data_IF_369603822221
#
_entry.id   IF_369603822221
#
_cell.length_a   1.000
_cell.length_b   1.000
_cell.length_c   1.000
_cell.angle_alpha   90.00
_cell.angle_beta   90.00
_cell.angle_gamma   90.00
#
_symmetry.space_group_name_H-M   'P 1'
#
loop_
_entity.id
_entity.type
_entity.pdbx_description
1 polymer ?
#
# COMPACT_ATOMS: atom_id res chain seq x y z
N UNK A 1 -40.04 -12.24 16.77
CA UNK A 1 -39.52 -11.54 15.19
C UNK A 1 -39.71 -10.17 15.29
N UNK A 2 -38.88 -9.45 14.92
CA UNK A 2 -38.70 -8.00 14.84
C UNK A 2 -39.37 -7.47 13.32
N UNK A 3 -40.40 -6.44 12.77
CA UNK A 3 -40.86 -6.20 11.72
C UNK A 3 -39.93 -4.64 11.74
N UNK A 4 -39.58 -4.45 10.59
CA UNK A 4 -39.18 -3.40 10.29
C UNK A 4 -39.75 -2.14 9.47
N UNK A 5 -39.56 -1.07 10.18
CA UNK A 5 -40.46 -0.10 10.33
C UNK A 5 -39.80 0.60 9.47
N UNK A 6 -40.33 1.04 8.12
CA UNK A 6 -39.67 2.03 7.59
C UNK A 6 -40.93 3.29 7.56
N UNK A 7 -39.97 4.32 8.04
CA UNK A 7 -40.47 5.27 8.49
C UNK A 7 -39.97 6.52 6.84
N UNK A 8 -40.76 6.67 5.45
CA UNK A 8 -40.52 7.47 4.94
C UNK A 8 -41.17 8.92 4.79
N UNK A 9 -40.84 10.18 4.44
CA UNK A 9 -41.92 11.50 4.64
C UNK A 9 -42.24 11.19 2.83
N UNK A 10 -41.26 10.50 2.00
CA UNK A 10 -41.87 10.63 0.24
C UNK A 10 -41.99 9.38 -0.61
N UNK A 11 -43.03 8.40 0.05
CA UNK A 11 -42.76 7.14 -0.24
C UNK A 11 -42.59 7.08 -2.05
N UNK A 12 -42.78 7.83 -2.64
CA UNK A 12 -42.76 8.18 -4.24
C UNK A 12 -41.42 8.64 -4.94
N UNK A 13 -40.88 8.89 -4.10
CA UNK A 13 -39.51 9.87 -3.94
C UNK A 13 -38.54 8.90 -5.00
N UNK A 14 -38.18 9.37 -6.32
CA UNK A 14 -37.46 8.53 -6.83
C UNK A 14 -35.63 8.35 -6.44
N UNK A 15 -35.38 7.98 -5.55
CA UNK A 15 -34.17 7.43 -5.16
C UNK A 15 -33.21 7.25 -6.14
N UNK A 16 -31.90 8.08 -6.17
CA UNK A 16 -31.10 8.10 -7.00
C UNK A 16 -29.92 7.97 -6.52
N UNK A 17 -29.03 6.72 -6.21
CA UNK A 17 -27.95 6.96 -5.71
C UNK A 17 -26.79 7.94 -6.21
N UNK A 18 -25.91 8.26 -5.38
CA UNK A 18 -25.19 9.71 -5.86
C UNK A 18 -23.46 9.00 -5.21
N UNK A 19 -22.71 9.06 -5.63
CA UNK A 19 -21.39 8.54 -5.28
C UNK A 19 -20.22 10.12 -5.91
N UNK A 20 -19.57 9.85 -4.91
CA UNK A 20 -18.89 11.35 -5.38
C UNK A 20 -17.41 10.96 -4.96
N UNK A 21 -16.27 11.34 -5.45
CA UNK A 21 -14.89 11.17 -4.86
C UNK A 21 -14.77 12.92 -4.40
N UNK A 22 -14.70 12.54 -2.69
CA UNK A 22 -14.32 13.53 -1.50
C UNK A 22 -13.10 13.87 -1.69
N UNK A 23 -11.96 13.48 -2.01
CA UNK A 23 -10.91 13.54 -1.40
C UNK A 23 -9.55 12.48 -2.00
N UNK A 24 -8.54 12.50 -2.05
CA UNK A 24 -7.56 11.63 -2.17
C UNK A 24 -6.61 11.37 -1.47
N UNK A 25 -6.40 10.79 -0.28
CA UNK A 25 -5.82 10.48 0.60
C UNK A 25 -4.43 9.68 0.32
N UNK A 26 -3.52 10.85 1.13
CA UNK A 26 -1.87 9.81 0.79
C UNK A 26 -1.15 10.06 2.25
N UNK A 27 -0.93 8.51 2.32
CA UNK A 27 -0.18 8.46 4.05
C UNK A 27 0.45 6.92 3.60
N UNK A 28 2.38 7.25 4.22
CA UNK A 28 3.12 6.55 3.53
C UNK A 28 3.27 5.67 2.67
N UNK A 29 2.93 6.76 1.30
CA UNK A 29 3.07 5.85 -0.14
C UNK A 29 2.13 5.04 0.11
N UNK A 30 0.80 4.96 0.76
CA UNK A 30 -0.57 4.47 0.54
C UNK A 30 -1.51 5.20 -0.28
N UNK A 31 -2.17 4.84 -0.75
CA UNK A 31 -3.31 5.90 -1.07
C UNK A 31 -4.93 5.42 -1.36
N UNK A 32 -5.47 6.10 -0.54
CA UNK A 32 -6.73 6.22 -0.52
C UNK A 32 -7.53 6.87 -0.84
N UNK A 33 -8.94 6.31 -1.42
CA UNK A 33 -9.66 7.52 -2.22
C UNK A 33 -11.05 7.28 -1.10
N UNK A 34 -11.11 8.62 -0.90
CA UNK A 34 -12.36 9.24 0.07
C UNK A 34 -13.75 8.91 -0.77
N UNK A 35 -15.00 8.00 -1.01
CA UNK A 35 -15.77 8.16 -1.73
C UNK A 35 -17.11 8.28 -0.42
N UNK A 36 -17.85 9.12 -1.08
CA UNK A 36 -19.08 9.56 -0.69
C UNK A 36 -20.54 9.29 -1.10
N UNK A 37 -21.19 8.33 -0.83
CA UNK A 37 -22.62 8.25 -1.35
C UNK A 37 -23.67 9.17 -0.42
N UNK A 38 -23.93 10.48 -1.11
CA UNK A 38 -24.10 11.65 -1.04
C UNK A 38 -26.05 11.54 -0.74
N UNK A 39 -26.66 9.95 -0.94
CA UNK A 39 -28.00 10.01 -0.80
C UNK A 39 -28.27 9.23 -0.01
N UNK A 40 -29.39 9.26 0.55
CA UNK A 40 -29.99 8.84 1.33
C UNK A 40 -30.98 7.25 0.62
N UNK A 41 -29.66 6.23 0.31
CA UNK A 41 -30.00 5.29 -0.09
C UNK A 41 -29.30 3.87 -0.13
N UNK A 42 -29.52 2.75 0.20
CA UNK A 42 -28.93 1.65 0.70
C UNK A 42 -28.56 0.70 -0.99
N UNK A 43 -26.92 1.40 -1.63
CA UNK A 43 -27.24 0.13 -2.78
C UNK A 43 -25.85 -1.13 -2.92
N UNK A 44 -26.11 -1.57 -3.04
CA UNK A 44 -24.99 -3.05 -2.96
C UNK A 44 -24.45 -2.77 -4.69
N UNK A 45 -23.74 -4.39 -4.84
CA UNK A 45 -23.21 -4.46 -6.04
C UNK A 45 -22.43 -3.64 -6.36
N UNK A 46 -21.95 -2.72 -5.82
CA UNK A 46 -21.12 -1.97 -6.09
C UNK A 46 -19.92 -2.53 -7.10
N UNK A 47 -19.42 -2.29 -8.46
CA UNK A 47 -17.89 -2.49 -8.83
C UNK A 47 -16.99 -1.71 -8.62
N UNK A 48 -16.07 -1.95 -8.29
CA UNK A 48 -15.29 -0.12 -8.52
C UNK A 48 -13.49 -0.84 -9.04
N UNK A 49 -13.56 -0.04 -10.01
CA UNK A 49 -11.99 -0.15 -11.40
C UNK A 49 -11.28 0.94 -10.50
N UNK A 50 -10.11 0.63 -9.57
CA UNK A 50 -9.49 1.72 -9.64
C UNK A 50 -8.07 2.04 -10.27
N UNK A 51 -7.45 3.04 -10.68
CA UNK A 51 -6.26 2.56 -11.47
C UNK A 51 -5.69 4.25 -11.15
N UNK A 52 -4.03 3.75 -10.99
CA UNK A 52 -2.78 4.92 -10.68
C UNK A 52 -1.99 4.57 -11.91
N UNK A 53 -2.15 6.44 -12.74
CA UNK A 53 -0.61 6.19 -13.56
C UNK A 53 0.41 7.37 -12.72
N UNK A 54 1.00 7.33 -13.40
CA UNK A 54 2.17 8.32 -13.45
C UNK A 54 1.51 9.52 -14.15
N UNK A 55 1.70 10.68 -13.87
CA UNK A 55 1.51 12.38 -14.87
C UNK A 55 2.11 12.08 -16.42
N UNK A 56 1.02 12.24 -17.27
CA UNK A 56 1.67 12.64 -18.28
C UNK A 56 1.85 11.12 -18.97
N UNK A 57 1.53 9.97 -18.37
CA UNK A 57 2.15 8.14 -18.98
C UNK A 57 0.07 7.63 -18.94
N UNK A 58 0.03 6.78 -19.42
CA UNK A 58 -0.86 5.85 -19.65
C UNK A 58 -0.78 4.62 -19.00
N UNK A 59 0.55 3.76 -19.15
CA UNK A 59 1.18 2.92 -17.81
C UNK A 59 0.27 3.01 -16.46
N UNK A 60 -0.63 1.90 -16.19
CA UNK A 60 -1.14 1.76 -15.41
C UNK A 60 0.01 1.15 -14.36
N UNK A 61 0.40 1.45 -13.15
CA UNK A 61 1.48 1.24 -11.94
C UNK A 61 0.50 0.54 -10.75
N UNK A 62 -1.20 0.71 -10.88
CA UNK A 62 -1.61 0.00 -9.45
C UNK A 62 -2.42 -0.32 -10.31
N UNK A 63 -3.24 -1.11 -10.25
CA UNK A 63 -4.85 -1.60 -10.73
C UNK A 63 -5.36 -2.25 -9.42
N UNK A 64 -6.63 -1.61 -9.06
CA UNK A 64 -7.43 -2.97 -7.73
C UNK A 64 -8.75 -2.45 -8.47
N UNK A 65 -9.49 -3.88 -8.27
CA UNK A 65 -11.19 -3.93 -8.73
C UNK A 65 -11.32 -4.76 -7.60
N UNK A 66 -12.57 -4.32 -6.99
CA UNK A 66 -13.47 -5.00 -5.93
C UNK A 66 -14.99 -4.95 -6.38
N UNK A 67 -15.42 -6.34 -6.55
CA UNK A 67 -16.87 -5.98 -6.73
C UNK A 67 -17.85 -6.57 -5.47
N UNK A 68 -19.33 -6.16 -5.71
CA UNK A 68 -20.18 -6.73 -4.95
C UNK A 68 -19.87 -5.87 -3.48
N UNK A 69 -19.20 -4.37 -3.86
CA UNK A 69 -19.19 -4.35 -2.82
C UNK A 69 -20.85 -3.22 -2.17
N UNK A 70 -20.74 -3.40 -0.51
CA UNK A 70 -22.28 -2.89 -0.22
C UNK A 70 -21.71 -1.04 0.68
N UNK A 71 -22.21 -0.25 -0.01
CA UNK A 71 -22.91 1.31 0.51
C UNK A 71 -24.34 1.67 1.22
N UNK A 72 -23.88 1.81 2.70
CA UNK A 72 -24.78 2.08 3.50
C UNK A 72 -25.42 4.20 2.73
N UNK A 73 -26.32 4.06 3.34
CA UNK A 73 -26.94 5.75 3.28
C UNK A 73 -26.00 6.77 3.89
N UNK A 74 -26.45 7.82 2.55
CA UNK A 74 -25.16 9.30 3.54
C UNK A 74 -24.24 8.40 4.11
N UNK A 75 -22.96 7.77 3.43
CA UNK A 75 -22.29 7.13 4.51
C UNK A 75 -20.52 7.87 2.95
N UNK A 76 -19.43 7.46 4.18
CA UNK A 76 -18.42 8.17 3.50
C UNK A 76 -17.31 6.95 3.82
N UNK A 77 -16.43 6.04 3.22
CA UNK A 77 -15.53 5.16 3.65
C UNK A 77 -14.44 5.45 2.53
N UNK A 78 -13.31 4.89 2.68
CA UNK A 78 -12.21 5.31 2.23
C UNK A 78 -11.65 3.93 1.49
N UNK A 79 -11.66 4.04 0.80
CA UNK A 79 -11.12 2.81 -0.96
C UNK A 79 -9.49 2.81 -0.54
N UNK A 80 -9.07 1.98 -0.11
CA UNK A 80 -7.03 1.81 -0.28
C UNK A 80 -7.02 1.08 -1.91
N UNK A 81 -6.49 1.99 -2.53
CA UNK A 81 -5.87 1.58 -3.80
C UNK A 81 -4.80 1.00 -4.20
N UNK A 82 -3.74 1.14 -3.19
CA UNK A 82 -2.59 0.67 -3.41
C UNK A 82 -2.44 -0.74 -2.40
N UNK A 83 -1.33 -1.40 -2.65
CA UNK A 83 -1.02 -2.31 -1.76
C UNK A 83 -0.19 -1.87 -0.91
N UNK A 84 -0.36 -1.87 0.61
CA UNK A 84 0.77 -2.07 1.68
C UNK A 84 2.32 -2.41 1.53
N UNK A 85 2.49 -3.37 0.40
CA UNK A 85 3.62 -3.85 0.39
C UNK A 85 4.24 -3.22 -1.01
N UNK A 86 3.35 -2.35 -1.67
CA UNK A 86 4.16 -1.55 -2.72
C UNK A 86 3.96 -0.05 -2.96
N UNK A 87 4.07 0.93 -1.87
CA UNK A 87 3.78 1.90 -1.50
C UNK A 87 4.51 2.52 -3.13
N UNK A 88 3.60 4.05 -3.25
CA UNK A 88 4.14 4.51 -4.46
C UNK A 88 5.15 5.62 -3.89
N UNK A 89 6.30 5.74 -5.00
CA UNK A 89 7.59 7.15 -4.18
C UNK A 89 6.96 8.34 -4.25
N UNK A 90 7.84 9.09 -4.19
CA UNK A 90 7.10 10.74 -4.67
C UNK A 90 7.38 10.68 -5.65
N UNK A 91 6.26 11.80 -6.03
CA UNK A 91 5.88 12.10 -7.58
C UNK A 91 4.30 12.47 -7.87
N UNK A 92 4.38 12.88 -9.16
CA UNK A 92 2.52 13.56 -9.51
C UNK A 92 2.13 11.89 -10.17
N UNK A 93 0.71 11.96 -9.97
CA UNK A 93 0.39 10.85 -10.33
C UNK A 93 -1.83 11.14 -10.81
N UNK A 94 -1.85 10.44 -11.36
CA UNK A 94 -3.31 10.40 -11.44
C UNK A 94 -4.08 9.33 -10.79
N UNK A 95 -5.24 9.52 -10.11
CA UNK A 95 -6.27 8.23 -9.86
C UNK A 95 -7.51 8.46 -10.93
N UNK A 96 -8.03 7.17 -11.40
CA UNK A 96 -8.80 7.02 -12.24
C UNK A 96 -9.07 6.16 -11.86
N UNK A 97 -11.02 6.38 -11.40
CA UNK A 97 -11.87 5.44 -10.66
C UNK A 97 -13.16 5.18 -11.84
N UNK A 98 -13.72 3.67 -12.31
CA UNK A 98 -15.04 3.50 -12.70
C UNK A 98 -15.94 2.51 -11.97
N UNK A 99 -16.98 3.47 -11.42
CA UNK A 99 -17.67 2.72 -10.42
C UNK A 99 -18.88 2.43 -11.03
N UNK A 100 -19.41 1.18 -10.98
CA UNK A 100 -20.68 0.72 -11.69
C UNK A 100 -21.67 -0.04 -10.66
N UNK A 101 -23.08 0.30 -10.17
CA UNK A 101 -23.98 -0.32 -9.70
C UNK A 101 -25.05 -0.76 -10.61
N UNK A 102 -25.51 -2.00 -10.90
CA UNK A 102 -26.65 -2.27 -12.20
C UNK A 102 -26.42 -1.67 -13.22
N UNK A 103 -27.56 -0.30 -13.49
CA UNK A 103 -27.20 0.38 -14.89
C UNK A 103 -26.25 1.46 -14.69
N UNK A 104 -25.97 1.93 -13.31
CA UNK A 104 -25.48 3.24 -13.15
C UNK A 104 -23.68 3.09 -12.76
N UNK A 105 -23.30 4.44 -13.46
CA UNK A 105 -21.79 4.10 -13.33
C UNK A 105 -21.18 5.97 -13.07
N UNK A 106 -20.35 5.66 -12.42
CA UNK A 106 -19.45 7.31 -12.03
C UNK A 106 -18.49 6.94 -12.25
N UNK A 107 -17.58 7.71 -13.35
CA UNK A 107 -16.45 8.16 -13.89
C UNK A 107 -15.66 9.11 -12.61
N UNK A 108 -14.35 8.66 -12.15
CA UNK A 108 -13.71 9.70 -11.23
C UNK A 108 -12.53 10.11 -11.87
N UNK A 109 -11.81 11.12 -12.09
CA UNK A 109 -10.33 11.06 -12.38
C UNK A 109 -10.01 12.17 -11.73
N UNK A 110 -8.60 12.06 -10.99
CA UNK A 110 -8.06 13.24 -10.06
C UNK A 110 -6.34 12.97 -9.75
N UNK A 111 -5.50 14.21 -10.02
CA UNK A 111 -4.65 14.54 -9.91
C UNK A 111 -4.34 14.82 -8.32
N UNK A 112 -2.90 13.93 -8.15
CA UNK A 112 -2.49 14.01 -6.83
C UNK A 112 -0.82 13.97 -6.79
N UNK A 113 -0.15 14.41 -5.64
CA UNK A 113 0.87 14.86 -5.60
C UNK A 113 1.51 13.70 -3.93
N UNK A 114 2.70 12.61 -4.48
CA UNK A 114 2.83 12.24 -3.57
C UNK A 114 4.01 12.58 -2.99
N UNK A 115 4.58 13.14 -1.70
CA UNK A 115 5.61 14.61 -1.71
C UNK A 115 6.76 13.34 -1.06
N UNK A 116 7.77 13.71 -0.52
CA UNK A 116 8.75 12.97 -0.34
C UNK A 116 8.63 11.93 1.38
N UNK A 117 7.76 13.33 2.28
CA UNK A 117 7.43 12.83 3.13
C UNK A 117 6.35 12.21 3.26
N UNK A 118 5.51 11.50 2.80
CA UNK A 118 4.60 11.08 2.39
C UNK A 118 4.83 9.42 1.87
N UNK A 119 5.75 9.60 0.94
CA UNK A 119 6.51 7.90 0.60
C UNK A 119 7.18 7.45 1.43
N UNK A 120 6.47 6.33 0.99
CA UNK A 120 7.42 4.76 2.28
C UNK A 120 8.62 5.65 2.31
N UNK A 121 9.16 5.47 3.68
CA UNK A 121 10.94 5.35 3.39
C UNK A 121 11.43 4.40 2.84
N UNK A 122 11.90 4.81 2.03
CA UNK A 122 13.09 3.36 1.24
C UNK A 122 13.51 2.82 2.09
N UNK A 123 13.32 2.00 3.03
CA UNK A 123 13.81 1.09 3.73
C UNK A 123 15.16 0.15 2.24
N UNK A 124 16.01 1.07 2.54
CA UNK A 124 16.91 0.02 1.83
C UNK A 124 17.05 -1.31 2.75
N UNK A 125 15.99 -2.59 2.20
CA UNK A 125 16.73 -3.63 2.85
C UNK A 125 18.25 -3.93 2.57
N UNK A 126 18.49 -3.32 4.05
CA UNK A 126 20.17 -3.27 3.97
C UNK A 126 19.86 -5.40 3.80
N UNK A 127 20.55 -5.47 2.61
CA UNK A 127 20.54 -6.66 1.94
C UNK A 127 21.17 -7.24 3.33
N UNK A 128 21.03 -8.53 3.72
CA UNK A 128 21.49 -9.26 4.96
C UNK A 128 23.23 -9.55 4.03
N UNK A 129 23.71 -8.77 3.30
CA UNK A 129 25.01 -8.73 3.03
C UNK A 129 26.13 -8.03 3.81
N UNK A 130 25.46 -7.33 4.34
CA UNK A 130 25.70 -6.23 5.25
C UNK A 130 26.38 -6.93 6.72
N UNK A 131 26.12 -7.51 7.13
CA UNK A 131 25.96 -8.55 8.92
C UNK A 131 26.92 -9.89 8.51
N UNK A 132 26.71 -10.61 7.67
CA UNK A 132 27.08 -11.32 7.29
C UNK A 132 28.90 -11.08 7.15
N UNK A 133 28.70 -10.05 6.13
CA UNK A 133 30.09 -9.58 5.80
C UNK A 133 31.12 -8.99 7.31
N UNK A 134 30.63 -8.03 7.94
CA UNK A 134 30.97 -8.18 9.19
C UNK A 134 31.51 -9.37 10.04
N UNK A 135 30.66 -10.33 9.86
CA UNK A 135 31.03 -11.03 10.71
C UNK A 135 32.23 -12.35 10.11
N UNK A 136 31.77 -12.22 9.00
CA UNK A 136 33.02 -13.30 8.02
C UNK A 136 34.49 -12.49 8.59
N UNK A 137 34.32 -11.29 8.49
CA UNK A 137 35.81 -10.27 8.73
C UNK A 137 36.36 -10.34 9.89
N UNK A 138 35.47 -10.66 11.00
CA UNK A 138 35.76 -10.96 13.00
C UNK A 138 36.23 -11.95 12.53
N UNK A 139 35.20 -13.10 12.18
CA UNK A 139 35.42 -14.92 12.45
C UNK A 139 37.06 -15.18 11.74
N UNK A 140 36.60 -14.60 10.53
CA UNK A 140 38.32 -14.98 9.65
C UNK A 140 39.65 -14.04 10.03
N UNK A 141 39.18 -13.12 10.89
CA UNK A 141 40.53 -12.57 11.51
C UNK A 141 40.88 -13.03 13.21
N UNK A 142 39.68 -14.08 13.74
CA UNK A 142 40.04 -14.84 14.97
C UNK A 142 40.82 -15.83 14.28
N UNK A 143 40.44 -16.57 13.25
CA UNK A 143 40.72 -17.90 12.66
C UNK A 143 42.57 -17.70 12.18
N UNK A 144 42.73 -16.32 11.52
CA UNK A 144 44.08 -16.04 11.30
C UNK A 144 45.26 -15.79 12.49
N UNK A 145 44.59 -15.55 13.54
CA UNK A 145 45.69 -14.80 15.00
C UNK A 145 45.80 -16.15 15.54
N UNK A 146 44.68 -16.87 16.08
CA UNK A 146 44.63 -18.61 16.76
C UNK A 146 46.00 -19.17 15.40
N UNK A 147 45.81 -19.45 14.19
CA UNK A 147 46.78 -19.99 13.76
C UNK A 147 48.33 -19.61 14.06
N UNK A 148 48.04 -18.09 14.12
CA UNK A 148 49.51 -17.66 14.22
C UNK A 148 50.06 -17.97 15.56
N UNK A 149 49.61 -18.05 16.24
CA UNK A 149 49.31 -18.32 17.83
C UNK A 149 49.99 -19.78 18.14
N UNK A 150 49.27 -20.91 17.10
CA UNK A 150 49.76 -22.45 17.14
C UNK A 150 51.20 -22.51 16.47
N UNK A 151 51.30 -21.63 15.56
CA UNK A 151 52.49 -21.81 14.55
C UNK A 151 53.87 -21.59 15.05
N UNK A 152 53.48 -20.33 16.54
CA UNK A 152 54.47 -19.84 17.19
C UNK A 152 54.73 -21.06 18.48
N UNK A 153 53.48 -21.25 18.91
CA UNK A 153 54.08 -22.36 19.90
C UNK A 153 54.86 -23.78 19.41
N UNK A 154 54.47 -24.21 18.44
CA UNK A 154 55.27 -25.61 18.14
C UNK A 154 56.43 -25.04 16.99
N UNK A 155 56.46 -23.75 16.45
CA UNK A 155 57.81 -23.01 16.51
C UNK A 155 58.99 -23.16 17.86
N UNK A 156 58.22 -22.70 19.23
CA UNK A 156 58.93 -22.66 20.54
C UNK A 156 59.25 -24.19 20.82
N UNK A 157 58.32 -25.34 20.69
CA UNK A 157 58.50 -26.34 21.07
C UNK A 157 59.51 -27.14 20.39
N UNK A 158 60.01 -26.95 19.29
CA UNK A 158 60.96 -27.30 18.38
C UNK A 158 62.01 -26.86 18.93
N UNK A 159 62.32 -25.36 19.56
CA UNK A 159 63.60 -25.31 19.95
C UNK A 159 63.76 -25.96 20.84
N UNK A 160 62.99 -26.07 21.78
CA UNK A 160 62.97 -26.97 23.46
C UNK A 160 63.46 -28.05 23.56
N UNK A 161 63.68 -29.10 22.13
CA UNK A 161 63.68 -30.90 21.86
C UNK A 161 65.38 -30.72 21.01
N UNK A 162 65.52 -29.60 20.97
CA UNK A 162 67.14 -29.62 20.67
C UNK A 162 68.19 -29.24 21.80
#
# INVERSE_FOLDING_TARGET
MTLPILVTEHPHAKRIAKMQLAQVKVQKGQIAARLHNVRPVLFGKLTIHARITKAHQTKALVKKTVTNYQVAPNSAFDFVVTDPNKPLNAGHYLLTMNLQSGKRQWHFSRAFTVTASQAAPLTKRTGWLGLPLLLWLIGGGLILIILALVGIILKQRKKLKQ
#
